data_IF_890376319349
#
_entry.id   IF_890376319349
#
_cell.length_a   1.000
_cell.length_b   1.000
_cell.length_c   1.000
_cell.angle_alpha   90.00
_cell.angle_beta   90.00
_cell.angle_gamma   90.00
#
_symmetry.space_group_name_H-M   'P 1'
#
loop_
_entity.id
_entity.type
_entity.pdbx_description
1 polymer ?
#
# COMPACT_ATOMS: atom_id res chain seq x y z
N UNK A 1 -18.46 -55.08 -39.40
CA UNK A 1 -18.96 -55.21 -40.79
C UNK A 1 -19.84 -53.54 -41.44
N UNK A 2 -19.60 -52.96 -42.39
CA UNK A 2 -18.74 -52.80 -42.82
C UNK A 2 -18.94 -51.19 -43.40
N UNK A 3 -17.76 -50.51 -43.88
CA UNK A 3 -17.77 -49.45 -44.58
C UNK A 3 -18.10 -49.73 -45.60
N UNK A 4 -18.68 -48.74 -46.85
CA UNK A 4 -18.57 -49.08 -48.01
C UNK A 4 -19.92 -48.90 -48.93
N UNK A 5 -20.38 -47.46 -49.69
CA UNK A 5 -21.17 -47.40 -50.90
C UNK A 5 -20.88 -45.76 -50.73
N UNK A 6 -19.61 -45.26 -51.09
CA UNK A 6 -18.78 -44.58 -52.27
C UNK A 6 -20.17 -44.64 -53.18
N UNK A 7 -19.67 -42.73 -53.54
CA UNK A 7 -19.30 -42.17 -54.59
C UNK A 7 -19.74 -42.82 -55.77
N UNK A 8 -20.32 -41.51 -56.65
CA UNK A 8 -20.92 -41.29 -58.20
C UNK A 8 -22.29 -41.49 -58.16
N UNK A 9 -22.69 -40.48 -58.26
CA UNK A 9 -22.81 -39.57 -59.76
C UNK A 9 -22.72 -38.25 -59.46
N UNK A 10 -21.52 -37.69 -60.06
CA UNK A 10 -20.89 -36.27 -60.54
C UNK A 10 -21.86 -36.27 -61.83
N UNK A 11 -22.28 -34.97 -61.77
CA UNK A 11 -22.93 -34.32 -63.22
C UNK A 11 -24.56 -34.74 -63.25
N UNK A 12 -25.19 -33.29 -62.87
CA UNK A 12 -26.13 -32.34 -63.63
C UNK A 12 -25.55 -30.83 -63.52
N UNK A 13 -25.30 -30.61 -64.93
CA UNK A 13 -25.01 -28.91 -65.14
C UNK A 13 -25.26 -28.03 -64.07
N UNK A 14 -24.64 -26.73 -63.95
CA UNK A 14 -24.73 -25.16 -63.76
C UNK A 14 -25.75 -24.82 -64.74
N UNK A 15 -26.48 -23.81 -64.53
CA UNK A 15 -26.72 -22.60 -65.05
C UNK A 15 -26.27 -20.97 -64.05
N UNK A 16 -25.69 -20.40 -64.44
CA UNK A 16 -25.67 -18.81 -64.58
C UNK A 16 -26.29 -18.46 -63.77
N UNK A 17 -26.45 -17.61 -62.88
CA UNK A 17 -26.93 -16.40 -62.21
C UNK A 17 -26.35 -15.47 -61.66
N UNK A 18 -25.91 -14.19 -62.08
CA UNK A 18 -25.25 -13.21 -61.50
C UNK A 18 -26.32 -12.35 -60.76
N UNK A 19 -25.79 -12.32 -59.28
CA UNK A 19 -26.01 -11.31 -58.56
C UNK A 19 -24.53 -10.06 -57.92
N UNK A 20 -25.61 -8.97 -58.61
CA UNK A 20 -24.29 -7.84 -58.29
C UNK A 20 -24.88 -7.68 -56.91
N UNK A 21 -23.83 -7.81 -55.84
CA UNK A 21 -24.18 -7.39 -54.65
C UNK A 21 -23.43 -6.28 -54.36
N UNK A 22 -24.35 -5.15 -54.50
CA UNK A 22 -23.87 -3.77 -53.70
C UNK A 22 -23.49 -3.34 -52.33
N UNK A 23 -21.43 -3.79 -52.72
CA UNK A 23 -21.32 -3.64 -50.75
C UNK A 23 -21.49 -2.35 -50.36
N UNK A 24 -22.31 -1.92 -49.82
CA UNK A 24 -22.36 -1.10 -48.63
C UNK A 24 -21.28 -0.85 -47.88
N UNK A 25 -19.86 -0.46 -47.68
CA UNK A 25 -19.13 -0.21 -46.96
C UNK A 25 -20.03 0.37 -45.89
N UNK A 26 -20.13 0.18 -44.90
CA UNK A 26 -20.45 0.87 -43.15
C UNK A 26 -18.80 1.40 -42.67
N UNK A 27 -19.01 2.29 -43.21
CA UNK A 27 -17.25 2.95 -42.66
C UNK A 27 -18.09 3.19 -41.27
N UNK A 28 -17.55 2.81 -40.07
CA UNK A 28 -17.50 2.98 -38.90
C UNK A 28 -16.84 3.77 -38.41
N UNK A 29 -16.96 4.95 -37.60
CA UNK A 29 -15.93 5.95 -37.73
C UNK A 29 -14.91 5.54 -36.02
N UNK A 30 -13.83 5.34 -36.84
CA UNK A 30 -13.10 4.89 -35.52
C UNK A 30 -12.88 5.64 -34.39
N UNK A 31 -13.57 5.32 -33.41
CA UNK A 31 -13.59 6.14 -31.94
C UNK A 31 -12.44 6.13 -31.49
N UNK A 32 -11.91 7.53 -31.22
CA UNK A 32 -11.11 8.31 -30.63
C UNK A 32 -11.11 8.06 -28.90
N UNK A 33 -10.72 6.72 -28.64
CA UNK A 33 -10.45 6.26 -27.49
C UNK A 33 -10.35 7.21 -26.51
N UNK A 34 -11.07 8.44 -26.11
CA UNK A 34 -10.75 9.22 -24.64
C UNK A 34 -10.00 8.10 -23.66
N UNK A 35 -8.88 8.02 -23.92
CA UNK A 35 -8.24 7.36 -22.64
C UNK A 35 -9.01 8.54 -21.29
N UNK A 36 -10.02 8.13 -20.56
CA UNK A 36 -10.18 8.29 -19.05
C UNK A 36 -9.25 7.81 -18.43
N UNK A 37 -8.31 9.01 -18.13
CA UNK A 37 -7.07 8.26 -16.82
C UNK A 37 -8.00 8.24 -15.88
N UNK A 38 -8.59 6.87 -15.68
CA UNK A 38 -9.17 6.31 -14.12
C UNK A 38 -8.53 7.10 -13.11
N UNK A 39 -8.58 8.35 -12.39
CA UNK A 39 -7.95 8.25 -10.89
C UNK A 39 -8.21 6.75 -10.60
N UNK A 40 -6.80 6.71 -10.08
CA UNK A 40 -6.94 5.23 -9.03
C UNK A 40 -7.27 5.70 -7.92
N UNK A 41 -7.83 4.67 -6.96
CA UNK A 41 -8.76 5.05 -5.57
C UNK A 41 -7.28 5.52 -4.72
N UNK A 42 -6.57 6.85 -4.47
CA UNK A 42 -5.70 7.10 -3.34
C UNK A 42 -4.75 7.78 -4.36
N UNK A 43 -5.25 8.29 -5.70
CA UNK A 43 -4.02 9.39 -6.26
C UNK A 43 -4.42 10.77 -5.87
N UNK A 44 -3.85 11.26 -5.04
CA UNK A 44 -3.71 12.46 -4.71
C UNK A 44 -3.22 13.43 -5.93
N UNK A 45 -3.52 15.19 -6.11
CA UNK A 45 -3.26 15.99 -7.28
C UNK A 45 -1.96 16.21 -6.54
N UNK A 46 -0.76 16.18 -7.70
CA UNK A 46 0.57 16.58 -7.13
C UNK A 46 0.81 18.21 -6.48
N UNK A 47 1.01 18.34 -5.40
CA UNK A 47 1.39 19.78 -5.00
C UNK A 47 0.24 20.61 -4.04
N UNK A 48 -0.39 19.22 -3.74
CA UNK A 48 -1.90 19.32 -2.59
C UNK A 48 -1.45 19.22 -1.03
N UNK A 49 -1.84 20.29 -0.13
CA UNK A 49 -1.24 20.32 1.08
C UNK A 49 -1.98 19.33 2.30
N UNK A 50 -0.93 18.37 2.30
CA UNK A 50 -1.26 16.98 3.21
C UNK A 50 -1.23 17.25 4.70
N UNK A 51 -2.17 17.55 5.52
CA UNK A 51 -2.32 17.66 6.86
C UNK A 51 -2.34 16.02 7.34
N UNK A 52 -1.24 15.80 8.17
CA UNK A 52 -1.44 14.79 8.74
C UNK A 52 -0.92 14.99 10.30
N UNK A 53 -2.04 14.77 11.44
CA UNK A 53 -1.60 15.68 12.58
C UNK A 53 -1.04 16.84 13.11
N UNK A 54 -0.35 17.35 13.34
CA UNK A 54 0.44 18.95 13.50
C UNK A 54 1.07 19.53 12.53
N UNK A 55 1.25 18.71 11.43
CA UNK A 55 2.04 18.55 10.15
C UNK A 55 1.36 18.48 9.20
N UNK A 56 2.12 19.30 7.90
CA UNK A 56 1.95 19.60 6.97
C UNK A 56 2.58 19.39 5.60
N UNK A 57 2.56 18.15 5.03
CA UNK A 57 3.38 17.72 3.69
C UNK A 57 2.45 18.27 2.54
N UNK A 58 3.63 18.66 1.48
CA UNK A 58 2.97 18.39 0.38
C UNK A 58 2.76 17.28 -1.21
N UNK A 59 2.10 17.32 -1.23
CA UNK A 59 1.91 15.67 -1.74
C UNK A 59 3.28 15.26 -2.95
N UNK A 60 3.57 14.64 -3.82
CA UNK A 60 4.30 14.03 -4.42
C UNK A 60 4.10 13.13 -5.42
N UNK A 61 4.40 12.66 -6.51
CA UNK A 61 4.74 11.62 -7.17
C UNK A 61 4.46 10.19 -6.69
N UNK A 62 5.23 9.97 -5.20
CA UNK A 62 5.13 9.28 -4.44
C UNK A 62 4.14 9.01 -3.56
N UNK A 63 3.33 10.17 -3.40
CA UNK A 63 2.02 9.97 -2.14
C UNK A 63 1.09 9.19 -2.42
N UNK A 64 0.55 7.97 -1.87
CA UNK A 64 0.03 7.03 -1.91
C UNK A 64 -1.24 6.87 -0.44
N UNK A 65 -1.48 7.72 -0.13
CA UNK A 65 -2.25 7.77 1.04
C UNK A 65 -3.73 8.06 1.12
N UNK A 66 -4.66 6.49 1.02
CA UNK A 66 -6.04 6.92 1.37
C UNK A 66 -6.15 7.99 2.62
N UNK A 67 -7.61 8.46 2.58
CA UNK A 67 -8.08 8.83 3.41
C UNK A 67 -8.78 8.15 4.68
N UNK A 68 -8.86 7.04 4.56
CA UNK A 68 -8.98 5.55 5.30
C UNK A 68 -8.10 5.90 6.05
N UNK A 69 -6.71 5.58 5.88
CA UNK A 69 -5.66 5.44 6.57
C UNK A 69 -5.37 6.73 7.20
N UNK A 70 -5.49 8.20 7.28
CA UNK A 70 -5.49 9.18 7.70
C UNK A 70 -6.45 8.79 9.12
N UNK A 71 -7.47 8.84 8.62
CA UNK A 71 -8.90 8.70 10.16
C UNK A 71 -8.46 7.95 10.83
N UNK A 72 -7.13 6.90 10.56
CA UNK A 72 -6.86 6.30 11.53
C UNK A 72 -6.03 6.36 12.17
N UNK A 73 -5.09 7.39 11.82
CA UNK A 73 -3.63 8.51 12.18
C UNK A 73 -4.11 9.50 13.45
N UNK A 74 -5.14 10.24 12.94
CA UNK A 74 -5.77 10.93 13.43
C UNK A 74 -6.36 10.97 14.41
N UNK A 75 -7.13 9.48 15.17
CA UNK A 75 -8.03 9.05 16.42
C UNK A 75 -7.27 9.72 17.45
N UNK A 76 -7.89 10.37 18.43
CA UNK A 76 -7.42 10.81 19.18
C UNK A 76 -6.50 10.07 20.43
N UNK A 77 -7.12 8.67 20.58
CA UNK A 77 -6.51 7.80 21.14
C UNK A 77 -5.91 6.03 20.60
N UNK A 78 -4.82 6.18 20.14
CA UNK A 78 -4.53 4.94 19.23
C UNK A 78 -4.70 3.64 20.45
N UNK A 79 -5.32 2.62 20.22
CA UNK A 79 -5.38 1.67 20.85
C UNK A 79 -4.63 0.71 21.95
N UNK A 80 -3.51 1.40 21.75
CA UNK A 80 -2.50 0.71 22.54
C UNK A 80 -2.51 1.29 23.55
N UNK A 81 -2.69 2.81 23.82
CA UNK A 81 -3.45 3.84 24.71
C UNK A 81 -4.73 3.94 24.95
N UNK A 82 -5.45 3.12 25.00
CA UNK A 82 -7.04 3.06 25.18
C UNK A 82 -7.08 2.46 26.52
N UNK A 83 -7.43 2.28 27.44
CA UNK A 83 -7.70 1.71 28.48
C UNK A 83 -8.57 0.49 28.53
N UNK A 84 -8.72 -0.36 29.15
CA UNK A 84 -9.60 -1.74 28.67
C UNK A 84 -9.67 -2.01 26.94
N UNK A 85 -8.96 -1.81 26.03
CA UNK A 85 -8.66 -2.63 24.93
C UNK A 85 -7.72 -3.50 24.98
N UNK A 86 -8.17 -5.01 24.25
CA UNK A 86 -6.90 -5.76 24.26
C UNK A 86 -5.67 -5.64 23.84
N UNK A 87 -5.42 -5.10 22.92
CA UNK A 87 -4.28 -4.54 22.80
C UNK A 87 -3.09 -3.19 23.47
N UNK A 88 -4.36 -2.42 24.47
CA UNK A 88 -3.88 -1.98 25.46
C UNK A 88 -3.02 -2.92 26.98
N UNK A 89 -4.30 -3.97 27.30
CA UNK A 89 -3.81 -4.95 28.01
C UNK A 89 -2.39 -5.97 27.60
N UNK A 90 -1.99 -5.75 26.68
CA UNK A 90 -1.19 -6.23 26.50
C UNK A 90 -0.03 -6.09 26.05
N UNK A 91 0.17 -4.81 25.91
CA UNK A 91 1.31 -2.78 25.94
C UNK A 91 1.40 -3.05 27.83
N UNK A 92 0.15 -2.63 28.40
CA UNK A 92 0.35 -3.07 30.27
C UNK A 92 0.60 -4.27 31.07
N UNK A 93 0.86 -5.36 29.99
CA UNK A 93 1.34 -6.54 30.78
C UNK A 93 2.89 -7.19 30.63
N UNK A 94 2.98 -6.22 28.98
CA UNK A 94 4.70 -6.48 29.22
C UNK A 94 5.46 -5.51 29.99
N UNK A 95 4.54 -3.94 29.91
CA UNK A 95 5.27 -3.15 30.71
C UNK A 95 5.12 -3.50 32.25
N UNK A 96 4.31 -4.04 32.60
CA UNK A 96 4.41 -4.68 33.90
C UNK A 96 5.65 -5.57 34.69
N UNK A 97 5.86 -6.54 33.20
CA UNK A 97 6.72 -7.84 33.15
C UNK A 97 7.78 -7.21 32.74
N UNK A 98 8.67 -6.28 32.27
CA UNK A 98 10.09 -5.93 31.79
C UNK A 98 9.80 -4.60 32.66
N UNK A 99 10.62 -4.33 33.88
CA UNK A 99 9.93 -3.39 34.63
C UNK A 99 11.12 -2.13 34.36
N UNK A 100 12.34 -2.88 34.24
CA UNK A 100 13.84 -2.30 34.23
C UNK A 100 13.64 -1.81 32.48
N UNK A 101 12.98 -1.81 31.65
CA UNK A 101 12.84 -1.46 30.20
C UNK A 101 11.93 -0.09 30.19
N UNK A 102 12.86 0.93 29.52
CA UNK A 102 12.57 2.27 29.15
C UNK A 102 11.40 2.09 28.23
N UNK A 103 9.97 2.43 28.02
CA UNK A 103 9.31 2.06 27.33
C UNK A 103 9.06 3.27 26.30
N UNK A 104 9.55 3.52 25.20
CA UNK A 104 9.07 4.40 24.03
C UNK A 104 8.05 4.28 23.26
N UNK A 105 7.58 5.23 23.15
CA UNK A 105 6.18 5.65 22.46
C UNK A 105 6.05 7.06 21.73
N UNK A 106 5.67 6.48 20.15
CA UNK A 106 5.88 8.29 18.94
C UNK A 106 4.71 7.83 18.86
N UNK A 107 3.85 8.90 19.19
CA UNK A 107 2.40 9.51 18.66
C UNK A 107 2.30 9.58 17.30
N UNK A 108 3.37 10.15 16.31
CA UNK A 108 3.41 10.59 14.87
C UNK A 108 3.87 9.29 14.48
N UNK A 109 3.39 8.66 13.76
CA UNK A 109 3.40 7.30 12.62
C UNK A 109 4.44 7.89 11.09
N UNK A 110 3.75 9.50 11.04
CA UNK A 110 5.24 9.67 9.89
C UNK A 110 6.66 9.85 10.28
N UNK A 111 7.61 8.99 9.68
CA UNK A 111 8.84 8.85 9.91
C UNK A 111 9.69 9.16 8.27
N UNK A 112 11.11 9.49 8.31
CA UNK A 112 11.71 9.82 7.04
C UNK A 112 11.71 8.47 6.51
N UNK A 113 12.50 8.66 5.30
CA UNK A 113 12.99 6.94 4.68
C UNK A 113 14.07 6.09 4.79
N UNK A 114 14.80 7.19 5.67
CA UNK A 114 16.19 6.56 6.40
C UNK A 114 15.71 6.11 7.58
N UNK A 115 14.78 6.82 8.09
CA UNK A 115 14.59 6.26 9.55
C UNK A 115 14.44 4.52 9.47
N UNK A 116 12.99 4.90 8.50
CA UNK A 116 12.29 3.61 8.29
C UNK A 116 13.04 2.56 7.28
N UNK A 117 14.24 2.55 6.85
CA UNK A 117 15.00 1.98 5.77
C UNK A 117 16.52 1.98 5.67
N UNK A 118 16.95 2.93 5.58
CA UNK A 118 18.31 3.38 5.54
C UNK A 118 18.90 3.00 7.63
N UNK A 119 18.12 3.49 8.16
CA UNK A 119 19.15 3.41 9.73
C UNK A 119 19.25 1.74 10.22
N UNK A 120 18.10 1.37 9.20
CA UNK A 120 18.21 -0.38 9.84
C UNK A 120 18.92 -1.28 8.57
N UNK A 121 19.57 -0.78 7.93
CA UNK A 121 20.53 -1.10 6.40
C UNK A 121 19.53 -2.34 5.75
N UNK A 122 18.64 -1.36 5.03
CA UNK A 122 17.44 -2.04 3.94
C UNK A 122 18.00 -1.45 2.78
N UNK A 123 18.23 -2.31 1.93
CA UNK A 123 18.84 -1.80 0.47
C UNK A 123 17.78 -0.87 -0.06
N UNK A 124 18.18 0.19 -1.46
CA UNK A 124 17.41 1.00 -1.89
C UNK A 124 16.82 0.15 -3.00
N UNK A 125 16.89 -1.16 -3.84
CA UNK A 125 16.17 -2.03 -4.30
C UNK A 125 15.70 -2.65 -4.00
N UNK A 126 15.53 -2.54 -2.12
CA UNK A 126 14.49 -3.71 -1.47
C UNK A 126 13.43 -3.81 -1.71
N UNK A 127 12.35 -4.44 -1.72
CA UNK A 127 11.30 -4.84 -1.98
C UNK A 127 9.92 -4.32 -1.25
N UNK A 128 10.64 -3.68 0.23
CA UNK A 128 9.51 -2.93 0.73
C UNK A 128 9.69 -1.68 0.85
N UNK A 129 10.82 -1.08 0.15
CA UNK A 129 10.28 0.49 -0.67
C UNK A 129 9.70 0.58 -1.50
N UNK A 130 9.06 -0.53 -1.92
CA UNK A 130 8.31 -0.18 -3.27
C UNK A 130 7.04 0.28 -2.76
N UNK A 131 6.01 1.25 -3.37
CA UNK A 131 5.08 2.07 -3.66
C UNK A 131 3.62 1.06 -3.15
N UNK A 132 3.96 0.07 -3.64
CA UNK A 132 2.90 -1.61 -3.33
C UNK A 132 2.68 -1.79 -1.92
N UNK A 133 3.96 -1.65 -1.35
CA UNK A 133 3.77 -2.06 0.00
C UNK A 133 3.87 -1.64 0.84
N UNK A 134 4.34 -0.46 0.84
CA UNK A 134 4.70 1.17 1.86
C UNK A 134 3.78 2.31 1.58
N UNK A 135 3.55 3.00 2.67
CA UNK A 135 2.65 3.94 2.88
C UNK A 135 3.70 5.35 2.63
N UNK A 136 3.61 6.04 1.32
CA UNK A 136 3.91 6.97 1.45
C UNK A 136 3.67 8.38 1.22
N UNK A 137 3.73 9.33 2.47
CA UNK A 137 3.27 10.84 2.41
C UNK A 137 3.80 11.19 0.90
N UNK A 138 5.38 11.54 1.21
CA UNK A 138 5.97 12.05 -0.18
C UNK A 138 7.44 10.94 -0.27
N UNK A 139 8.58 11.45 -1.12
CA UNK A 139 9.08 11.18 -1.28
C UNK A 139 10.38 10.68 -0.35
N UNK A 140 10.59 11.54 0.80
CA UNK A 140 10.95 11.54 1.71
C UNK A 140 10.65 11.11 3.04
N UNK A 141 9.37 11.31 3.39
CA UNK A 141 8.74 10.62 4.37
C UNK A 141 7.50 9.46 4.09
N UNK A 142 7.76 9.04 4.47
CA UNK A 142 6.72 7.37 5.09
C UNK A 142 5.75 7.26 6.28
N UNK A 143 4.77 6.42 6.34
CA UNK A 143 4.24 5.71 7.44
C UNK A 143 5.13 4.67 8.05
N UNK A 144 5.31 4.98 9.13
CA UNK A 144 6.65 3.73 9.94
C UNK A 144 5.59 2.21 9.60
N UNK A 145 6.66 1.52 8.44
CA UNK A 145 6.00 -0.22 8.28
C UNK A 145 6.57 -0.94 9.52
N UNK A 146 6.97 -0.50 10.65
CA UNK A 146 7.39 -1.60 11.73
C UNK A 146 7.97 -0.24 12.97
N UNK A 147 7.90 -0.53 14.00
CA UNK A 147 8.55 0.30 15.40
C UNK A 147 10.30 -0.34 14.92
N UNK A 148 10.81 -0.70 14.45
CA UNK A 148 12.23 -0.22 14.02
C UNK A 148 13.00 0.57 13.53
N UNK A 149 11.94 1.33 13.05
CA UNK A 149 12.42 2.54 12.29
C UNK A 149 12.98 3.52 13.24
N UNK A 150 12.07 3.53 14.81
CA UNK A 150 12.70 4.34 16.39
C UNK A 150 13.97 3.91 16.73
N UNK A 151 14.59 2.86 15.85
CA UNK A 151 15.61 1.60 16.90
C UNK A 151 16.73 3.23 17.04
N UNK A 152 17.51 3.52 16.21
CA UNK A 152 18.33 4.53 15.77
C UNK A 152 18.53 5.75 17.13
N UNK A 153 16.77 6.30 16.68
CA UNK A 153 16.68 7.46 17.60
C UNK A 153 16.62 7.34 19.18
N UNK A 154 16.08 5.85 19.29
CA UNK A 154 16.09 5.31 20.85
C UNK A 154 17.58 5.35 21.28
N UNK A 155 18.35 4.76 20.59
CA UNK A 155 19.95 4.26 20.83
C UNK A 155 20.89 5.69 21.09
N UNK A 156 20.32 6.57 20.46
CA UNK A 156 20.73 8.42 20.74
C UNK A 156 20.70 8.80 21.91
N UNK A 157 19.16 8.29 22.40
CA UNK A 157 18.54 9.04 23.34
C UNK A 157 19.56 8.28 24.63
N UNK A 158 19.18 6.95 24.54
CA UNK A 158 19.88 6.06 25.77
C UNK A 158 21.29 6.19 25.60
N UNK A 159 22.19 6.43 24.63
CA UNK A 159 23.56 6.76 24.71
C UNK A 159 23.81 8.18 25.67
N UNK A 160 22.89 9.24 25.40
CA UNK A 160 22.76 10.23 25.99
C UNK A 160 22.46 10.19 27.73
N UNK A 161 22.24 8.65 28.04
CA UNK A 161 21.56 8.88 29.35
C UNK A 161 22.91 8.43 30.16
N UNK A 162 23.14 8.16 31.58
CA UNK A 162 24.25 7.74 31.97
C UNK A 162 23.82 6.12 32.83
N UNK A 163 23.33 5.57 31.79
CA UNK A 163 23.05 4.15 31.90
C UNK A 163 23.89 3.46 31.19
N UNK A 164 24.60 2.31 32.34
CA UNK A 164 25.43 1.42 31.90
C UNK A 164 25.29 0.07 31.07
N UNK A 165 23.59 0.20 30.82
CA UNK A 165 23.08 -1.26 29.91
C UNK A 165 21.56 -0.85 30.16
N UNK A 166 21.64 -0.05 28.64
CA UNK A 166 20.52 0.50 27.84
C UNK A 166 18.96 -0.66 27.64
N UNK A 167 17.92 -0.65 28.48
CA UNK A 167 17.25 -1.67 28.19
C UNK A 167 16.02 -0.83 27.41
N UNK A 168 15.39 -1.44 26.22
CA UNK A 168 13.85 0.12 26.02
C UNK A 168 12.86 -1.48 24.93
N UNK A 169 11.75 -0.74 25.38
CA UNK A 169 10.48 -1.31 24.59
C UNK A 169 10.00 -0.19 23.26
N UNK A 170 9.63 -0.66 22.23
CA UNK A 170 9.10 0.15 21.44
C UNK A 170 7.54 -0.37 20.99
N UNK A 171 6.63 0.52 21.92
CA UNK A 171 5.04 0.38 21.58
C UNK A 171 4.22 1.61 20.74
N UNK A 172 3.88 0.86 19.43
CA UNK A 172 3.42 1.74 18.56
C UNK A 172 2.49 0.67 17.28
N UNK A 173 1.41 1.75 16.74
CA UNK A 173 0.68 1.32 15.49
C UNK A 173 1.47 1.56 14.08
N UNK A 174 1.93 0.68 13.57
CA UNK A 174 2.73 0.62 11.99
C UNK A 174 1.47 0.39 10.97
N UNK A 175 1.89 0.83 9.72
CA UNK A 175 0.94 0.77 8.56
C UNK A 175 1.95 0.05 7.56
N UNK A 176 1.08 -0.80 6.34
CA UNK A 176 1.60 -1.83 5.99
C UNK A 176 0.53 -1.46 4.80
N UNK A 177 0.80 -1.85 3.51
CA UNK A 177 -0.42 -2.17 2.33
C UNK A 177 0.18 -3.73 1.98
N UNK A 178 -0.60 -4.40 2.36
CA UNK A 178 -0.72 -5.64 2.43
C UNK A 178 -1.94 -6.37 2.20
N UNK A 179 -2.75 -7.44 1.76
CA UNK A 179 -3.91 -8.24 1.58
C UNK A 179 -4.83 -8.08 2.68
N UNK A 180 -5.83 -7.68 2.35
CA UNK A 180 -7.03 -7.61 3.57
C UNK A 180 -7.63 -8.90 3.72
N UNK A 181 -7.33 -9.52 5.04
CA UNK A 181 -8.08 -10.94 5.17
C UNK A 181 -8.15 -10.88 6.39
N UNK A 182 -8.31 -11.79 7.33
CA UNK A 182 -8.77 -12.06 8.83
C UNK A 182 -7.43 -11.91 9.70
N UNK A 183 -5.95 -11.69 9.25
CA UNK A 183 -5.63 -11.86 9.64
C UNK A 183 -4.24 -10.24 9.64
N UNK A 184 -4.39 -9.90 8.39
CA UNK A 184 -3.97 -8.73 7.85
C UNK A 184 -5.32 -7.34 8.01
N UNK A 185 -5.16 -6.84 8.59
CA UNK A 185 -6.09 -5.22 8.53
C UNK A 185 -5.48 -4.25 7.26
N UNK A 186 -6.48 -3.70 6.81
CA UNK A 186 -6.48 -2.36 5.80
C UNK A 186 -6.41 -1.32 6.64
N UNK A 187 -4.89 -0.86 6.62
CA UNK A 187 -5.13 0.81 7.02
C UNK A 187 -5.90 1.68 6.08
#
# INVERSE_FOLDING_TARGET
MNQSVIQIIKNIAIPSYSRSLLQRSIVYPFRQSIRLKFKRFGDRPVGESLKILDRVYCTDEWTNLPDKVIDLIERPDPLYRKPGNPIYLIAESLRQHYTDFECFQFRDPVVTTWQNFDSILVPSDHISRSKTDTFYVDRQHVLRSHTSAHQSECFKRLSNQASCDPKFMIIGDVYRRDEVNRTHHAA
#
